data_IF_199074201699
#
_entry.id   IF_199074201699
#
_cell.length_a   1.000
_cell.length_b   1.000
_cell.length_c   1.000
_cell.angle_alpha   90.00
_cell.angle_beta   90.00
_cell.angle_gamma   90.00
#
_symmetry.space_group_name_H-M   'P 1'
#
loop_
_entity.id
_entity.type
_entity.pdbx_description
1 polymer ?
#
# COMPACT_ATOMS: atom_id res chain seq x y z
N UNK A 1 -6.22 11.28 14.70
CA UNK A 1 -7.39 10.27 14.54
C UNK A 1 -6.90 9.34 15.24
N UNK A 2 -6.93 8.97 16.56
CA UNK A 2 -6.67 8.33 17.68
C UNK A 2 -7.03 6.88 17.21
N UNK A 3 -5.81 5.85 17.51
CA UNK A 3 -5.22 4.55 17.51
C UNK A 3 -7.06 3.74 17.91
N UNK A 4 -7.86 4.69 18.92
CA UNK A 4 -8.47 3.55 20.22
C UNK A 4 -10.20 3.62 19.11
N UNK A 5 -10.14 4.26 18.07
CA UNK A 5 -11.89 4.53 17.89
C UNK A 5 -11.62 3.06 17.03
N UNK A 6 -12.78 2.39 16.58
CA UNK A 6 -13.41 0.88 15.97
C UNK A 6 -12.94 0.85 14.47
N UNK A 7 -12.68 0.06 13.83
CA UNK A 7 -12.49 -0.17 12.41
C UNK A 7 -14.28 -0.11 11.90
N UNK A 8 -14.54 0.67 11.06
CA UNK A 8 -15.47 0.72 10.50
C UNK A 8 -15.27 0.45 8.34
N UNK A 9 -15.99 0.13 7.57
CA UNK A 9 -15.78 0.05 6.08
C UNK A 9 -15.76 1.15 6.12
N UNK A 10 -16.29 2.58 6.24
CA UNK A 10 -15.98 3.85 5.76
C UNK A 10 -14.39 3.99 6.50
N UNK A 11 -13.99 4.20 7.47
CA UNK A 11 -12.66 4.65 7.91
C UNK A 11 -11.39 3.57 7.24
N UNK A 12 -11.55 1.94 6.96
CA UNK A 12 -10.80 1.29 6.17
C UNK A 12 -10.71 2.05 4.75
N UNK A 13 -11.84 2.77 4.20
CA UNK A 13 -12.15 3.17 3.01
C UNK A 13 -11.15 4.21 3.10
N UNK A 14 -11.31 5.09 3.82
CA UNK A 14 -10.85 6.66 4.35
C UNK A 14 -8.92 6.31 4.46
N UNK A 15 -8.71 5.51 4.96
CA UNK A 15 -7.03 4.71 4.99
C UNK A 15 -6.28 4.17 3.67
N UNK A 16 -6.95 4.53 2.87
CA UNK A 16 -6.62 3.95 1.24
C UNK A 16 -6.74 5.41 0.85
N UNK A 17 -5.29 5.52 0.23
CA UNK A 17 -4.54 6.61 -0.68
C UNK A 17 -5.79 7.12 -1.88
N UNK A 18 -5.69 6.06 -2.65
CA UNK A 18 -6.12 6.16 -3.90
C UNK A 18 -8.01 5.75 -4.12
N UNK A 19 -8.28 6.53 -4.57
CA UNK A 19 -9.82 6.58 -5.33
C UNK A 19 -10.44 5.21 -5.67
N UNK A 20 -9.59 4.99 -6.54
CA UNK A 20 -9.66 3.15 -6.85
C UNK A 20 -9.58 2.65 -6.08
N UNK A 21 -8.87 2.47 -5.48
CA UNK A 21 -8.57 1.35 -4.42
C UNK A 21 -10.02 1.58 -3.17
N UNK A 22 -10.16 2.85 -2.88
CA UNK A 22 -11.26 2.72 -2.16
C UNK A 22 -12.67 2.54 -2.69
N UNK A 23 -12.44 2.52 -4.01
CA UNK A 23 -13.85 1.99 -4.93
C UNK A 23 -13.99 0.57 -5.06
N UNK A 24 -12.66 -0.17 -4.76
CA UNK A 24 -12.36 -1.51 -5.35
C UNK A 24 -12.93 -2.21 -3.54
N UNK A 25 -12.12 -1.49 -2.82
CA UNK A 25 -12.43 -1.95 -1.39
C UNK A 25 -14.44 -2.08 -1.22
N UNK A 26 -15.10 -0.86 -1.66
CA UNK A 26 -16.64 -0.77 -0.99
C UNK A 26 -17.01 -1.80 -1.68
N UNK A 27 -16.69 -1.53 -3.58
CA UNK A 27 -17.18 -3.17 -4.33
C UNK A 27 -16.81 -4.31 -3.59
N UNK A 28 -16.23 -4.83 -3.39
CA UNK A 28 -15.90 -5.84 -2.26
C UNK A 28 -16.25 -6.22 -1.36
N UNK A 29 -16.77 -4.92 -0.31
CA UNK A 29 -17.79 -5.58 0.68
C UNK A 29 -18.68 -6.06 0.57
N UNK A 30 -19.53 -5.18 -0.54
CA UNK A 30 -21.09 -5.13 -0.94
C UNK A 30 -21.23 -6.41 -1.81
N UNK A 31 -19.82 -6.94 -2.13
CA UNK A 31 -20.12 -8.81 -3.17
C UNK A 31 -19.28 -9.82 -2.56
N UNK A 32 -19.07 -9.51 -1.70
CA UNK A 32 -18.68 -10.80 -0.92
C UNK A 32 -19.62 -11.07 0.13
N UNK A 33 -19.55 -12.70 0.10
CA UNK A 33 -20.69 -13.42 1.11
C UNK A 33 -20.31 -13.21 2.32
N UNK A 34 -21.39 -12.95 3.21
CA UNK A 34 -21.22 -12.37 4.97
C UNK A 34 -20.51 -13.75 5.25
N UNK A 35 -20.37 -14.80 4.93
CA UNK A 35 -19.47 -15.54 5.58
C UNK A 35 -18.27 -15.18 5.35
N UNK A 36 -17.65 -14.83 4.14
CA UNK A 36 -16.17 -14.15 4.10
C UNK A 36 -15.74 -12.93 4.05
N UNK A 37 -16.93 -11.99 4.31
CA UNK A 37 -16.43 -10.65 4.90
C UNK A 37 -15.69 -10.26 5.86
N UNK A 38 -16.40 -11.34 7.17
CA UNK A 38 -14.98 -10.99 8.10
C UNK A 38 -13.42 -10.82 7.80
N UNK A 39 -12.73 -12.16 7.22
CA UNK A 39 -11.78 -11.95 6.38
C UNK A 39 -11.34 -11.16 5.49
N UNK A 40 -12.38 -10.80 4.70
CA UNK A 40 -12.20 -9.37 3.46
C UNK A 40 -11.61 -8.34 4.01
N UNK A 41 -12.53 -7.97 5.31
CA UNK A 41 -11.99 -6.60 6.38
C UNK A 41 -11.07 -6.59 7.32
N UNK A 42 -10.79 -8.14 7.76
CA UNK A 42 -9.27 -8.14 8.51
C UNK A 42 -8.31 -8.10 7.76
N UNK A 43 -7.96 -8.33 6.23
CA UNK A 43 -7.14 -7.70 5.27
C UNK A 43 -6.66 -6.65 4.91
N UNK A 44 -7.91 -5.83 5.11
CA UNK A 44 -8.24 -4.64 4.93
C UNK A 44 -7.56 -3.29 5.59
N UNK A 45 -8.01 -4.07 6.86
CA UNK A 45 -7.78 -3.25 8.35
C UNK A 45 -5.76 -3.47 8.30
N UNK A 46 -5.38 -4.37 8.13
CA UNK A 46 -4.19 -4.86 8.46
C UNK A 46 -3.15 -3.87 7.24
N UNK A 47 -4.03 -3.54 5.81
CA UNK A 47 -3.46 -2.74 4.97
C UNK A 47 -3.38 -1.48 5.08
N UNK A 48 -4.62 -0.79 5.85
CA UNK A 48 -4.82 0.22 6.39
C UNK A 48 -3.42 0.70 7.55
N UNK A 49 -3.68 -0.43 8.84
CA UNK A 49 -2.71 0.03 9.75
C UNK A 49 -1.34 0.15 8.89
N UNK A 50 -0.53 -0.76 8.00
CA UNK A 50 0.31 -0.52 7.61
C UNK A 50 0.54 1.07 6.93
N UNK A 51 -0.33 1.45 5.84
CA UNK A 51 -0.49 2.84 5.67
C UNK A 51 -0.15 3.35 6.40
N UNK A 52 -0.84 3.21 7.62
CA UNK A 52 -0.75 4.55 8.93
C UNK A 52 0.26 4.54 9.61
N UNK A 53 1.05 3.72 9.53
CA UNK A 53 2.03 3.49 9.91
C UNK A 53 3.77 3.98 9.28
N UNK A 54 3.02 3.68 7.37
CA UNK A 54 3.93 4.38 6.83
C UNK A 54 4.11 5.77 6.65
N UNK A 55 2.95 6.22 7.25
CA UNK A 55 2.61 7.91 6.76
C UNK A 55 3.91 9.16 7.49
N UNK A 56 4.42 8.86 8.26
CA UNK A 56 5.50 9.50 9.10
C UNK A 56 7.05 9.57 8.21
N UNK A 57 7.23 8.45 7.52
CA UNK A 57 8.47 7.85 6.94
C UNK A 57 8.51 9.01 5.54
N UNK A 58 6.90 8.53 4.99
CA UNK A 58 6.41 9.05 3.49
C UNK A 58 6.58 10.60 3.66
N UNK A 59 6.19 11.09 4.98
CA UNK A 59 6.31 11.96 5.15
C UNK A 59 7.84 12.99 5.05
N UNK A 60 8.55 12.26 5.67
CA UNK A 60 10.07 12.43 6.22
C UNK A 60 10.45 12.83 4.68
N UNK A 61 10.51 11.54 4.06
CA UNK A 61 10.88 11.01 2.41
C UNK A 61 10.46 12.60 1.67
N UNK A 62 9.30 13.03 1.87
CA UNK A 62 8.74 13.71 0.96
C UNK A 62 9.18 15.61 0.78
N UNK A 63 9.36 15.92 2.29
CA UNK A 63 10.34 16.75 3.14
C UNK A 63 11.44 16.78 2.37
N UNK A 64 12.59 15.83 2.52
CA UNK A 64 13.78 15.82 2.11
C UNK A 64 13.90 15.83 0.94
N UNK A 65 13.37 15.43 0.09
CA UNK A 65 13.07 15.47 -1.32
C UNK A 65 12.53 16.93 -1.64
N UNK A 66 12.27 17.56 -1.22
CA UNK A 66 11.72 18.98 -1.15
C UNK A 66 13.10 19.87 -0.61
N UNK A 67 13.85 19.50 0.07
CA UNK A 67 14.85 19.99 0.67
C UNK A 67 16.39 19.92 0.07
N UNK A 68 16.56 18.94 -0.89
CA UNK A 68 17.83 18.46 -1.62
C UNK A 68 17.24 17.68 -2.50
N UNK A 69 16.33 18.19 -3.13
CA UNK A 69 16.31 17.76 -4.81
C UNK A 69 16.39 16.17 -5.22
N UNK A 70 16.77 15.42 -3.99
CA UNK A 70 17.23 14.17 -3.92
C UNK A 70 16.42 13.21 -3.36
N UNK A 71 16.10 11.83 -3.98
CA UNK A 71 15.89 11.07 -3.09
C UNK A 71 16.53 9.84 -2.73
N UNK A 72 16.91 9.52 -1.42
CA UNK A 72 18.19 8.90 -0.58
C UNK A 72 18.12 7.28 -1.02
N UNK A 73 16.63 7.29 -1.23
CA UNK A 73 16.56 5.32 -2.10
C UNK A 73 16.68 5.17 -3.57
N UNK A 74 16.48 6.21 -4.43
CA UNK A 74 16.64 5.77 -5.85
C UNK A 74 17.89 6.98 -6.56
N UNK A 75 18.62 7.17 -5.54
CA UNK A 75 19.83 8.20 -5.91
C UNK A 75 21.62 7.18 -6.18
N UNK A 76 21.22 5.93 -5.02
CA UNK A 76 21.86 4.58 -5.42
C UNK A 76 21.52 3.64 -5.76
N UNK A 77 20.85 3.93 -7.08
CA UNK A 77 20.08 2.08 -7.64
C UNK A 77 21.84 1.64 -8.30
N UNK A 78 21.77 0.80 -7.30
CA UNK A 78 23.14 -0.36 -7.70
C UNK A 78 23.06 -0.71 -9.24
N UNK A 79 23.49 -0.86 -9.99
CA UNK A 79 22.99 -1.27 -11.58
C UNK A 79 23.06 -3.25 -10.90
N UNK A 80 23.53 -3.41 -10.07
CA UNK A 80 23.39 -5.00 -9.90
C UNK A 80 21.99 -5.32 -9.28
N UNK A 81 21.25 -4.41 -8.71
CA UNK A 81 19.98 -4.87 -8.41
C UNK A 81 19.17 -4.20 -9.59
N UNK A 82 19.36 -3.84 -10.20
CA UNK A 82 18.39 -3.29 -11.27
C UNK A 82 18.23 -4.44 -12.32
N UNK A 83 19.55 -5.12 -12.42
CA UNK A 83 20.06 -6.39 -13.50
C UNK A 83 19.18 -7.58 -12.78
N UNK A 84 19.11 -7.68 -11.54
CA UNK A 84 18.56 -8.62 -10.92
C UNK A 84 17.09 -8.70 -10.61
N UNK A 85 16.42 -7.91 -10.75
CA UNK A 85 15.00 -7.42 -10.77
C UNK A 85 14.24 -7.50 -12.40
N UNK A 86 15.32 -7.23 -13.06
CA UNK A 86 15.11 -7.49 -15.17
C UNK A 86 15.45 -9.06 -14.94
N UNK A 87 16.25 -9.49 -14.96
CA UNK A 87 16.46 -11.57 -14.51
C UNK A 87 14.86 -12.02 -14.17
N UNK A 88 14.58 -11.08 -12.69
CA UNK A 88 13.49 -12.03 -12.09
C UNK A 88 12.18 -12.18 -13.03
N UNK A 89 12.24 -10.88 -13.49
CA UNK A 89 10.72 -10.44 -14.46
C UNK A 89 10.60 -11.49 -15.72
N UNK A 90 11.63 -11.35 -16.34
CA UNK A 90 11.90 -12.33 -17.65
C UNK A 90 11.83 -13.62 -17.37
N UNK A 91 12.49 -14.19 -16.41
CA UNK A 91 11.81 -15.97 -15.67
C UNK A 91 10.34 -15.78 -15.03
N UNK A 92 9.77 -15.21 -14.48
CA UNK A 92 8.49 -15.57 -14.14
C UNK A 92 7.66 -15.28 -15.88
N UNK A 93 8.11 -14.38 -16.76
CA UNK A 93 6.76 -14.23 -17.69
C UNK A 93 7.25 -15.27 -18.91
N UNK A 94 8.49 -16.36 -18.55
CA UNK A 94 8.43 -17.45 -19.60
C UNK A 94 8.15 -18.56 -19.27
N UNK A 95 7.47 -19.00 -17.89
CA UNK A 95 6.52 -20.02 -17.10
C UNK A 95 5.33 -19.83 -17.21
N UNK A 96 4.26 -18.95 -17.55
CA UNK A 96 2.99 -18.49 -18.18
C UNK A 96 2.98 -19.24 -19.62
#
# INVERSE_FOLDING_TARGET
MNSTDPWTVDRIAHALPHPEARHEFLRLVNLTPIGDLPGLLARYVQAAEELIAGLPHARALAAQVRATGLDPDLDEVDEEIVRKWISRGRAQSSAA
#
